data_IF_346384931894
#
_entry.id   IF_346384931894
#
_cell.length_a   1.000
_cell.length_b   1.000
_cell.length_c   1.000
_cell.angle_alpha   90.00
_cell.angle_beta   90.00
_cell.angle_gamma   90.00
#
_symmetry.space_group_name_H-M   'P 1'
#
loop_
_entity.id
_entity.type
_entity.pdbx_description
1 polymer ?
#
# COMPACT_ATOMS: atom_id res chain seq x y z
N UNK A 1 -1.86 1.68 12.65
CA UNK A 1 -2.92 1.54 12.52
C UNK A 1 -3.50 -0.35 12.85
N UNK A 2 -4.40 -0.83 13.95
CA UNK A 2 -4.67 -1.74 14.44
C UNK A 2 -5.01 -2.67 13.86
N UNK A 3 -4.43 -4.07 13.78
CA UNK A 3 -5.06 -5.27 13.36
C UNK A 3 -6.11 -5.85 13.40
N UNK A 4 -7.46 -5.65 13.39
CA UNK A 4 -8.39 -6.17 14.53
C UNK A 4 -8.95 -7.69 13.28
N UNK A 5 -8.10 -8.19 12.60
CA UNK A 5 -8.61 -9.09 11.90
C UNK A 5 -8.46 -10.71 12.61
N UNK A 6 -9.20 -11.47 12.76
CA UNK A 6 -8.94 -12.65 13.67
C UNK A 6 -8.63 -13.83 13.35
N UNK A 7 -7.05 -14.32 13.80
CA UNK A 7 -5.89 -15.24 13.43
C UNK A 7 -5.99 -15.85 12.18
N UNK A 8 -7.16 -16.39 11.91
CA UNK A 8 -7.16 -16.75 10.38
C UNK A 8 -6.77 -15.64 8.98
N UNK A 9 -7.20 -14.95 9.92
CA UNK A 9 -7.34 -13.66 8.57
C UNK A 9 -5.61 -12.80 8.64
N UNK A 10 -4.81 -13.11 9.99
CA UNK A 10 -3.30 -12.93 9.79
C UNK A 10 -2.25 -14.04 8.77
N UNK A 11 -3.08 -14.26 8.04
CA UNK A 11 -1.91 -14.95 7.11
C UNK A 11 -1.02 -14.24 6.52
N UNK A 12 -1.48 -13.20 6.44
CA UNK A 12 -0.79 -12.04 5.47
C UNK A 12 -1.01 -10.85 6.40
N UNK A 13 0.35 -10.35 6.79
CA UNK A 13 0.79 -9.32 7.40
C UNK A 13 0.01 -7.77 7.10
N UNK A 14 -0.31 -6.77 8.16
CA UNK A 14 -1.35 -5.92 7.57
C UNK A 14 -0.88 -5.11 6.88
N UNK A 15 0.16 -4.67 6.83
CA UNK A 15 1.25 -3.24 6.17
C UNK A 15 1.82 -4.19 4.42
N UNK A 16 2.20 -5.07 4.61
CA UNK A 16 2.78 -5.41 3.60
C UNK A 16 1.83 -5.91 2.26
N UNK A 17 0.69 -6.44 2.52
CA UNK A 17 -0.44 -6.57 2.16
C UNK A 17 -1.16 -5.58 1.49
N UNK A 18 -1.45 -4.55 2.71
CA UNK A 18 -1.85 -2.88 2.24
C UNK A 18 -1.14 -2.48 1.32
N UNK A 19 0.30 -2.37 1.54
CA UNK A 19 0.66 -1.60 0.04
C UNK A 19 1.32 -2.43 -1.01
N UNK A 20 0.95 -3.75 -0.92
CA UNK A 20 0.71 -4.73 -2.14
C UNK A 20 -0.37 -4.82 -3.13
N UNK A 21 -1.34 -4.25 -2.21
CA UNK A 21 -2.55 -4.07 -3.44
C UNK A 21 -2.33 -2.36 -3.55
N UNK A 22 -1.94 -1.39 -3.11
CA UNK A 22 -1.76 0.04 -3.65
C UNK A 22 -0.84 -0.17 -4.74
N UNK A 23 0.31 -0.70 -4.66
CA UNK A 23 0.72 -1.47 -5.46
C UNK A 23 0.38 -1.74 -7.04
N UNK A 24 -0.51 -2.35 -6.86
CA UNK A 24 -0.93 -3.34 -7.81
C UNK A 24 -2.32 -2.23 -8.63
N UNK A 25 -3.13 -1.17 -8.02
CA UNK A 25 -3.54 -0.15 -8.13
C UNK A 25 -2.39 0.54 -9.09
N UNK A 26 -1.70 1.20 -8.76
CA UNK A 26 -0.72 2.42 -8.99
C UNK A 26 -0.33 1.69 -10.53
N UNK A 27 0.16 0.43 -10.58
CA UNK A 27 0.36 -0.66 -11.72
C UNK A 27 -0.88 -0.73 -12.38
N UNK A 28 -2.43 0.17 -12.66
CA UNK A 28 -2.84 -0.14 -13.42
C UNK A 28 -4.32 -1.23 -12.82
N UNK A 29 -4.30 -2.27 -12.37
CA UNK A 29 -5.19 -3.03 -11.85
C UNK A 29 -6.58 -2.31 -11.33
N UNK A 30 -7.63 -2.68 -11.86
CA UNK A 30 -9.06 -1.59 -11.92
C UNK A 30 -10.07 -2.70 -11.59
N UNK A 31 -9.30 -4.28 -10.83
CA UNK A 31 -10.32 -5.40 -10.25
C UNK A 31 -9.27 -5.95 -8.97
N UNK A 32 -10.20 -6.32 -8.30
CA UNK A 32 -9.91 -7.24 -7.40
C UNK A 32 -9.19 -8.73 -8.13
N UNK A 33 -9.35 -9.08 -8.53
CA UNK A 33 -8.99 -10.14 -9.85
C UNK A 33 -7.32 -9.60 -10.86
N UNK A 34 -7.36 -8.19 -11.06
CA UNK A 34 -6.59 -8.10 -11.15
C UNK A 34 -5.31 -7.74 -10.64
N UNK A 35 -5.98 -7.16 -8.94
CA UNK A 35 -5.34 -6.97 -8.06
C UNK A 35 -4.71 -8.99 -7.88
N UNK A 36 -5.19 -9.28 -7.40
CA UNK A 36 -4.64 -11.24 -7.08
C UNK A 36 -3.68 -11.41 -8.08
N UNK A 37 -3.88 -11.21 -9.66
CA UNK A 37 -3.06 -11.34 -10.52
C UNK A 37 -1.53 -10.93 -10.57
N UNK A 38 -1.46 -9.33 -10.00
CA UNK A 38 -0.21 -8.20 -10.15
C UNK A 38 0.74 -9.15 -8.79
N UNK A 39 -0.28 -9.51 -7.91
CA UNK A 39 0.47 -9.78 -5.91
C UNK A 39 1.06 -11.15 -6.75
N UNK A 40 0.49 -12.15 -7.35
CA UNK A 40 0.96 -13.00 -7.52
C UNK A 40 1.93 -13.31 -8.66
N UNK A 41 2.38 -12.54 -9.90
CA UNK A 41 3.28 -12.16 -10.56
C UNK A 41 4.60 -11.55 -9.66
N UNK A 42 4.43 -10.83 -8.84
CA UNK A 42 5.42 -9.84 -8.19
C UNK A 42 5.41 -10.64 -7.15
N UNK A 43 5.20 -11.89 -6.56
CA UNK A 43 4.91 -12.46 -4.49
C UNK A 43 6.74 -12.45 -4.66
N UNK A 44 7.46 -13.40 -5.51
CA UNK A 44 8.73 -13.02 -5.42
C UNK A 44 9.45 -12.13 -4.66
N UNK A 45 9.22 -10.76 -5.78
CA UNK A 45 9.50 -9.17 -5.29
C UNK A 45 8.96 -8.85 -4.22
N UNK A 46 7.84 -9.16 -3.46
CA UNK A 46 7.17 -8.63 -2.66
C UNK A 46 7.67 -9.49 -0.97
N UNK A 47 7.55 -10.59 -1.79
CA UNK A 47 8.21 -11.15 -0.29
C UNK A 47 9.65 -10.78 0.12
N UNK A 48 10.88 -10.79 -1.20
CA UNK A 48 11.96 -10.13 -0.44
C UNK A 48 12.27 -8.72 -0.45
N UNK A 49 10.80 -8.07 -0.54
CA UNK A 49 11.07 -6.33 -0.20
C UNK A 49 10.66 -6.34 1.26
N UNK A 50 9.73 -7.06 1.54
CA UNK A 50 8.79 -7.16 2.84
C UNK A 50 9.07 -7.49 3.88
N UNK A 51 10.65 -8.42 3.44
CA UNK A 51 10.70 -9.97 4.59
C UNK A 51 9.91 -10.74 4.48
N UNK A 52 8.70 -11.06 4.14
CA UNK A 52 7.71 -12.17 4.17
C UNK A 52 7.78 -13.46 3.86
N UNK A 53 7.49 -14.41 3.96
CA UNK A 53 7.27 -15.80 3.24
C UNK A 53 6.16 -16.27 2.92
N UNK A 54 5.54 -15.32 2.05
CA UNK A 54 4.03 -15.80 1.62
C UNK A 54 4.26 -16.72 0.73
N UNK A 55 3.30 -17.77 0.60
CA UNK A 55 3.78 -19.20 -0.20
C UNK A 55 2.89 -19.31 -1.02
N UNK A 56 1.67 -18.06 -1.66
CA UNK A 56 0.78 -17.93 -2.61
C UNK A 56 0.25 -16.43 -2.27
N UNK A 57 0.23 -15.55 -3.34
CA UNK A 57 -0.88 -14.67 -3.29
C UNK A 57 -2.25 -14.42 -2.73
N UNK A 58 -3.03 -13.80 -2.07
CA UNK A 58 -4.41 -13.80 -1.46
C UNK A 58 -4.98 -13.86 -2.38
N UNK A 59 -6.54 -14.83 -2.40
CA UNK A 59 -7.03 -14.62 -3.31
C UNK A 59 -7.88 -13.35 -3.78
N UNK A 60 -8.82 -12.92 -4.74
CA UNK A 60 -9.33 -12.16 -5.28
C UNK A 60 -10.55 -11.83 -3.83
N UNK A 61 -11.27 -12.90 -3.05
CA UNK A 61 -11.82 -12.92 -1.68
C UNK A 61 -11.37 -12.60 -0.45
N UNK A 62 -9.91 -13.03 -0.40
CA UNK A 62 -9.35 -12.73 0.92
C UNK A 62 -9.01 -11.20 0.74
N UNK A 63 -8.68 -10.92 0.08
CA UNK A 63 -8.30 -9.37 -0.58
C UNK A 63 -9.76 -8.20 -0.33
N UNK A 64 -10.42 -8.77 -0.67
CA UNK A 64 -12.23 -8.25 -0.63
C UNK A 64 -12.49 -8.27 1.27
N UNK A 65 -12.42 -9.48 1.83
CA UNK A 65 -12.59 -9.49 3.49
C UNK A 65 -11.69 -8.47 3.80
N UNK A 66 -10.37 -8.52 3.38
CA UNK A 66 -9.40 -7.98 4.06
C UNK A 66 -10.08 -5.78 3.71
N UNK A 67 -10.02 -5.70 2.99
CA UNK A 67 -10.37 -4.32 2.71
C UNK A 67 -11.23 -3.71 3.62
N UNK A 68 -12.93 -4.67 3.19
CA UNK A 68 -13.90 -4.42 4.02
C UNK A 68 -13.92 -4.63 5.74
N UNK A 69 -12.49 -5.28 6.02
CA UNK A 69 -12.26 -5.51 7.77
C UNK A 69 -11.28 -3.83 8.01
N UNK A 70 -10.92 -3.14 7.07
CA UNK A 70 -10.59 -2.09 7.33
C UNK A 70 -11.44 -1.18 8.00
N UNK A 71 -10.54 -0.06 8.98
CA UNK A 71 -11.33 1.09 9.88
C UNK A 71 -11.05 2.06 9.07
N UNK A 72 -11.84 2.60 7.63
CA UNK A 72 -11.95 3.76 7.12
C UNK A 72 -11.19 4.77 7.61
N UNK A 73 -11.61 5.18 8.91
CA UNK A 73 -11.00 6.44 9.58
C UNK A 73 -9.43 6.29 9.80
N UNK A 74 -9.50 5.62 10.70
CA UNK A 74 -8.05 4.74 10.76
C UNK A 74 -7.08 4.91 9.66
N UNK A 75 -7.69 4.11 8.97
CA UNK A 75 -7.05 4.54 7.84
C UNK A 75 -6.27 5.86 6.84
N UNK A 76 -7.79 7.01 6.66
CA UNK A 76 -7.65 7.93 6.38
C UNK A 76 -6.63 8.29 7.04
N UNK A 77 -6.87 8.91 8.51
CA UNK A 77 -5.49 9.22 9.46
C UNK A 77 -4.05 8.42 9.56
N UNK A 78 -4.04 7.48 9.26
CA UNK A 78 -2.63 7.13 9.17
C UNK A 78 -2.30 7.63 7.25
N UNK A 79 -2.93 7.67 6.59
CA UNK A 79 -2.77 7.88 5.11
C UNK A 79 -1.99 9.69 5.43
N UNK A 80 -3.56 10.28 5.99
CA UNK A 80 -3.23 12.21 6.64
C UNK A 80 -1.70 11.81 6.93
N UNK A 81 -1.21 11.40 8.09
CA UNK A 81 -0.09 11.76 8.97
C UNK A 81 0.95 11.24 8.53
N UNK A 82 0.76 10.48 7.11
CA UNK A 82 1.88 9.81 6.40
C UNK A 82 2.19 11.05 5.45
N UNK A 83 1.11 11.18 4.64
CA UNK A 83 1.37 12.50 3.74
C UNK A 83 2.34 13.86 4.27
N UNK A 84 1.76 14.12 5.25
CA UNK A 84 2.01 15.57 6.11
C UNK A 84 3.63 15.49 6.52
N UNK A 85 4.06 13.77 7.36
CA UNK A 85 5.51 14.03 7.06
C UNK A 85 5.90 13.73 6.29
N UNK A 86 5.63 13.27 4.92
CA UNK A 86 6.69 13.52 3.75
C UNK A 86 6.58 15.04 3.27
N UNK A 87 5.44 15.65 3.12
CA UNK A 87 5.46 17.23 3.06
C UNK A 87 6.15 17.97 3.81
N UNK A 88 6.68 16.94 5.03
CA UNK A 88 7.59 18.38 5.99
C UNK A 88 8.66 18.22 5.83
N UNK A 89 9.37 17.08 5.18
CA UNK A 89 10.66 16.63 4.97
C UNK A 89 11.77 17.66 4.86
N UNK A 90 13.28 17.45 4.99
CA UNK A 90 14.12 18.41 4.80
C UNK A 90 14.20 18.83 3.58
N UNK A 91 14.90 20.31 3.18
CA UNK A 91 15.05 20.65 1.89
C UNK A 91 16.39 19.63 1.17
N UNK A 92 15.86 19.39 0.21
CA UNK A 92 16.38 18.37 -0.99
C UNK A 92 15.89 17.09 -1.61
N UNK A 93 14.63 16.70 -0.99
CA UNK A 93 13.72 15.78 -1.50
C UNK A 93 12.84 16.60 -2.77
N UNK A 94 12.57 16.20 -3.77
CA UNK A 94 11.93 16.67 -5.24
C UNK A 94 10.66 15.75 -4.63
N UNK A 95 9.54 16.32 -4.56
CA UNK A 95 8.12 16.13 -5.02
C UNK A 95 7.91 16.20 -6.89
N UNK A 96 7.65 14.86 -7.11
CA UNK A 96 7.55 15.11 -8.51
C UNK A 96 5.74 14.55 -8.68
N UNK A 97 4.66 15.48 -9.04
CA UNK A 97 3.09 14.60 -8.65
C UNK A 97 3.03 13.85 -9.73
N UNK A 98 2.50 12.20 -9.15
CA UNK A 98 2.04 11.03 -10.26
C UNK A 98 1.74 11.84 -11.56
N UNK A 99 0.56 12.80 -11.64
CA UNK A 99 -0.16 13.64 -12.95
C UNK A 99 1.35 14.07 -13.65
N UNK A 100 2.80 14.53 -13.89
CA UNK A 100 3.49 14.59 -14.35
C UNK A 100 3.34 16.14 -13.79
N UNK A 101 3.05 16.60 -12.93
CA UNK A 101 3.45 18.37 -12.25
C UNK A 101 4.47 18.03 -11.07
N UNK A 102 5.71 19.22 -11.59
CA UNK A 102 6.05 19.67 -10.80
C UNK A 102 5.63 19.56 -9.61
N UNK A 103 5.66 19.19 -8.21
CA UNK A 103 5.29 19.75 -6.88
C UNK A 103 6.69 20.61 -6.73
N UNK A 104 6.69 22.26 -7.15
CA UNK A 104 8.04 22.89 -7.24
C UNK A 104 8.87 22.66 -5.99
N UNK A 105 9.92 22.60 -5.55
CA UNK A 105 10.96 22.88 -4.96
C UNK A 105 10.68 24.16 -4.11
N UNK A 106 10.23 23.84 -3.16
CA UNK A 106 10.19 25.71 -2.05
C UNK A 106 11.15 26.10 -2.21
N UNK A 107 12.32 26.97 -2.72
CA UNK A 107 13.45 27.32 -2.50
C UNK A 107 13.33 28.03 -1.09
N UNK A 108 14.17 27.89 -0.31
CA UNK A 108 14.45 28.76 1.08
C UNK A 108 15.76 28.95 0.68
N UNK A 109 15.50 30.65 0.42
CA UNK A 109 17.06 31.38 -0.05
C UNK A 109 17.84 31.01 -0.89
#
# INVERSE_FOLDING_TARGET
>A
MRDVRRAQGKRYALEPLLCAIVMSMLAGAKSLRTIEAVIDEQLANLNQLFGTRWRKAPCWVAIRDFLLGLDEQELERAFREHAHRQASAPPGRHFIAIDGKACGEVRIA
#
